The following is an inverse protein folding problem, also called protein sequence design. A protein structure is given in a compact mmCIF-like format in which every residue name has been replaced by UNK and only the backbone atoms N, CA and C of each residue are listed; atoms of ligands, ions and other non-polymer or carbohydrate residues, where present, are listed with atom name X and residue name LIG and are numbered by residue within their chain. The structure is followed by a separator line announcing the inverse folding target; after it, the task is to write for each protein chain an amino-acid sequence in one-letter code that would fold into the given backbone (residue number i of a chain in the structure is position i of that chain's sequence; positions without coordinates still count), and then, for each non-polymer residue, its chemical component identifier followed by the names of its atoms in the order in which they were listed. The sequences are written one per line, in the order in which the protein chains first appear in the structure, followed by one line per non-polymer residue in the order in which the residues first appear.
data_IF_372003143543
#
_entry.id   IF_372003143543
#
_cell.length_a   1.000
_cell.length_b   1.000
_cell.length_c   1.000
_cell.angle_alpha   90.00
_cell.angle_beta   90.00
_cell.angle_gamma   90.00
#
_symmetry.space_group_name_H-M   'P 1'
#
loop_
_entity.id
_entity.type
_entity.pdbx_description
1 polymer ?
#
# COMPACT_ATOMS: atom_id res chain seq x y z
N UNK A 1 -27.27 14.83 -46.20
CA UNK A 1 -26.91 14.21 -44.50
C UNK A 1 -26.64 15.17 -43.96
N UNK A 2 -26.82 16.38 -43.18
CA UNK A 2 -26.60 17.34 -42.53
C UNK A 2 -24.92 17.47 -41.86
N UNK A 3 -24.54 18.25 -41.20
CA UNK A 3 -23.14 18.00 -40.26
C UNK A 3 -23.47 17.42 -38.99
N UNK A 4 -24.72 18.32 -38.34
CA UNK A 4 -25.57 17.17 -37.31
C UNK A 4 -26.08 15.77 -37.06
N UNK A 5 -26.50 14.90 -38.13
CA UNK A 5 -26.48 13.62 -38.28
C UNK A 5 -25.08 12.71 -37.98
N UNK A 6 -24.14 13.53 -38.64
CA UNK A 6 -22.70 13.01 -38.80
C UNK A 6 -22.38 13.06 -37.48
N UNK A 7 -22.26 14.03 -36.73
CA UNK A 7 -22.19 14.48 -35.23
C UNK A 7 -22.57 13.19 -34.28
N UNK A 8 -24.25 13.35 -34.32
CA UNK A 8 -24.77 12.04 -33.62
C UNK A 8 -24.69 11.25 -33.63
N UNK A 9 -24.40 10.75 -34.81
CA UNK A 9 -23.75 9.24 -35.30
C UNK A 9 -22.63 8.65 -34.63
N UNK A 10 -21.64 10.07 -34.47
CA UNK A 10 -20.14 9.65 -34.14
C UNK A 10 -20.49 9.53 -32.51
N UNK A 11 -20.85 10.14 -31.71
CA UNK A 11 -21.56 10.40 -30.56
C UNK A 11 -22.24 8.80 -29.91
N UNK A 12 -22.99 8.32 -31.21
CA UNK A 12 -23.79 7.68 -30.37
C UNK A 12 -23.02 5.83 -30.70
N UNK A 13 -22.03 5.50 -31.64
CA UNK A 13 -20.87 5.07 -32.09
C UNK A 13 -20.00 4.79 -31.03
N UNK A 14 -19.61 5.86 -30.73
CA UNK A 14 -18.54 6.44 -29.38
C UNK A 14 -19.29 5.77 -27.56
N UNK A 15 -20.32 5.90 -27.73
CA UNK A 15 -21.29 5.69 -26.74
C UNK A 15 -21.33 4.00 -26.31
N UNK A 16 -21.77 3.75 -27.45
CA UNK A 16 -21.64 1.63 -27.38
C UNK A 16 -20.68 1.09 -27.30
N UNK A 17 -19.36 1.76 -27.94
CA UNK A 17 -17.86 1.06 -27.68
C UNK A 17 -17.71 1.32 -25.97
N UNK A 18 -17.88 2.46 -25.79
CA UNK A 18 -17.58 2.67 -24.43
C UNK A 18 -18.07 1.68 -23.37
N UNK A 19 -19.41 1.25 -23.37
CA UNK A 19 -20.47 0.77 -22.37
C UNK A 19 -19.31 -0.98 -22.64
N UNK A 20 -19.01 -1.72 -23.56
CA UNK A 20 -18.67 -3.28 -23.42
C UNK A 20 -16.85 -3.11 -22.70
N UNK A 21 -16.12 -2.16 -22.82
CA UNK A 21 -14.64 -1.77 -21.92
C UNK A 21 -15.19 -1.52 -20.72
N UNK A 22 -16.35 -0.15 -20.17
CA UNK A 22 -16.51 -0.34 -18.96
C UNK A 22 -17.03 -1.77 -18.37
N UNK A 23 -17.27 -2.17 -18.66
CA UNK A 23 -18.44 -3.46 -18.34
C UNK A 23 -16.91 -4.55 -17.98
N UNK A 24 -16.03 -5.09 -18.70
CA UNK A 24 -14.84 -5.76 -19.40
C UNK A 24 -13.73 -5.07 -18.21
N UNK A 25 -13.58 -3.54 -17.43
CA UNK A 25 -12.82 -3.47 -16.18
C UNK A 25 -13.52 -3.38 -15.32
N UNK A 26 -14.75 -3.26 -14.92
CA UNK A 26 -15.83 -3.64 -13.74
C UNK A 26 -15.25 -5.05 -13.12
N UNK A 27 -15.17 -5.93 -14.76
CA UNK A 27 -15.45 -7.22 -14.21
C UNK A 27 -13.77 -7.59 -13.85
N UNK A 28 -13.05 -6.96 -14.31
CA UNK A 28 -11.61 -7.53 -14.07
C UNK A 28 -11.81 -7.20 -12.63
N UNK A 29 -11.59 -5.69 -11.95
CA UNK A 29 -11.78 -5.19 -10.76
C UNK A 29 -12.24 -6.27 -9.54
N UNK A 30 -13.19 -6.94 -10.04
CA UNK A 30 -13.81 -7.75 -9.05
C UNK A 30 -13.13 -9.44 -8.87
N UNK A 31 -12.17 -9.41 -10.15
CA UNK A 31 -11.57 -10.92 -9.91
C UNK A 31 -10.31 -10.11 -9.28
N UNK A 32 -9.83 -9.20 -9.54
CA UNK A 32 -8.79 -8.90 -8.82
C UNK A 32 -9.30 -8.30 -7.42
N UNK A 33 -9.97 -8.39 -6.88
CA UNK A 33 -10.58 -8.10 -5.68
C UNK A 33 -10.39 -9.63 -4.64
N UNK A 34 -11.19 -10.41 -5.53
CA UNK A 34 -11.16 -11.97 -5.10
C UNK A 34 -10.19 -12.32 -5.14
N UNK A 35 -9.19 -12.01 -6.21
CA UNK A 35 -8.25 -13.09 -6.22
C UNK A 35 -6.77 -12.34 -5.07
N UNK A 36 -6.95 -11.19 -4.67
CA UNK A 36 -6.53 -10.71 -3.46
C UNK A 36 -6.64 -11.41 -2.50
N UNK A 37 -7.63 -11.50 -1.81
CA UNK A 37 -8.45 -12.63 -1.04
C UNK A 37 -8.24 -14.34 -0.92
N UNK A 38 -7.65 -14.37 -2.10
CA UNK A 38 -7.80 -16.16 -2.36
C UNK A 38 -6.33 -16.33 -2.49
N UNK A 39 -5.45 -15.60 -2.57
CA UNK A 39 -4.19 -15.59 -2.72
C UNK A 39 -3.33 -15.05 -0.77
N UNK A 40 -4.30 -14.31 -0.63
CA UNK A 40 -3.71 -13.88 0.95
C UNK A 40 -3.92 -15.11 2.15
N UNK A 41 -4.93 -16.05 1.90
CA UNK A 41 -5.13 -16.87 2.53
C UNK A 41 -4.78 -18.02 2.27
N UNK A 42 -4.48 -18.28 0.99
CA UNK A 42 -4.29 -20.18 0.68
C UNK A 42 -2.46 -19.79 -0.17
N UNK A 43 -2.24 -18.85 -0.02
CA UNK A 43 -0.68 -18.44 -0.96
C UNK A 43 -0.78 -18.64 -2.68
N UNK A 44 0.39 -17.92 -3.22
CA UNK A 44 0.07 -18.61 -4.68
C UNK A 44 -0.18 -19.93 -4.81
N UNK A 45 0.83 -20.83 -4.11
CA UNK A 45 0.73 -22.70 -4.37
C UNK A 45 -0.43 -23.06 -4.10
N UNK A 46 -1.62 -22.40 -3.14
CA UNK A 46 -2.70 -23.36 -2.82
C UNK A 46 -4.17 -22.19 -3.42
N UNK A 47 -3.98 -21.35 -3.84
CA UNK A 47 -4.97 -20.44 -4.38
C UNK A 47 -5.58 -21.44 -5.61
N UNK A 48 -6.81 -21.08 -6.18
CA UNK A 48 -7.21 -21.57 -7.05
C UNK A 48 -8.22 -20.42 -7.84
N UNK A 49 -8.35 -20.48 -9.49
CA UNK A 49 -8.59 -19.52 -10.48
C UNK A 49 -9.85 -19.70 -10.71
N UNK A 50 -10.20 -21.11 -10.22
CA UNK A 50 -11.63 -21.50 -10.13
C UNK A 50 -12.41 -20.97 -9.09
N UNK A 51 -12.30 -20.75 -7.39
CA UNK A 51 -12.45 -20.47 -6.64
C UNK A 51 -12.55 -18.54 -6.62
N UNK A 52 -11.69 -18.20 -7.28
CA UNK A 52 -11.65 -16.59 -7.59
C UNK A 52 -12.36 -16.79 -8.27
N UNK A 53 -12.74 -17.52 -9.20
CA UNK A 53 -14.35 -17.12 -10.49
C UNK A 53 -14.98 -17.10 -9.62
N UNK A 54 -15.31 -17.94 -8.96
CA UNK A 54 -16.80 -18.07 -7.87
C UNK A 54 -17.26 -17.13 -6.97
N UNK A 55 -16.00 -16.28 -6.44
CA UNK A 55 -15.88 -15.52 -5.07
C UNK A 55 -16.62 -14.47 -5.72
N UNK A 56 -15.67 -14.34 -7.31
CA UNK A 56 -16.27 -12.75 -7.94
C UNK A 56 -17.52 -12.82 -8.40
N UNK A 57 -18.11 -13.99 -8.71
CA UNK A 57 -19.69 -14.06 -9.41
C UNK A 57 -19.38 -14.14 -10.80
N UNK A 58 -18.52 -14.77 -11.11
CA UNK A 58 -17.81 -14.90 -13.15
C UNK A 58 -17.91 -16.09 -13.26
N UNK A 59 -18.04 -16.66 -14.63
CA UNK A 59 -17.52 -17.94 -14.98
C UNK A 59 -16.39 -17.87 -15.00
N UNK A 60 -15.08 -19.20 -14.71
CA UNK A 60 -14.09 -19.36 -14.73
C UNK A 60 -13.38 -18.75 -15.91
N UNK A 61 -13.82 -19.20 -17.35
CA UNK A 61 -13.24 -18.64 -18.56
C UNK A 61 -13.26 -17.32 -18.65
N UNK A 62 -13.93 -16.47 -18.24
CA UNK A 62 -13.18 -14.80 -18.14
C UNK A 62 -12.10 -14.22 -16.99
N UNK A 63 -12.26 -15.26 -16.50
CA UNK A 63 -10.74 -15.19 -15.39
C UNK A 63 -9.66 -15.10 -16.12
N UNK A 64 -9.60 -16.58 -17.27
CA UNK A 64 -8.48 -16.90 -18.03
C UNK A 64 -8.41 -15.60 -19.32
N UNK A 65 -9.22 -14.97 -19.72
CA UNK A 65 -9.51 -13.93 -20.52
C UNK A 65 -8.86 -12.65 -20.61
N UNK A 66 -9.18 -12.52 -18.91
CA UNK A 66 -8.59 -11.58 -18.08
C UNK A 66 -7.06 -11.39 -17.78
N UNK A 67 -6.75 -12.52 -17.12
CA UNK A 67 -5.58 -12.76 -16.60
C UNK A 67 -4.21 -13.70 -17.64
N UNK A 68 -4.96 -14.54 -18.55
CA UNK A 68 -4.47 -15.11 -19.30
C UNK A 68 -3.85 -16.76 -18.05
N UNK A 69 -3.32 -16.77 -17.07
CA UNK A 69 -2.54 -17.46 -16.24
C UNK A 69 -2.85 -17.24 -14.44
N UNK A 70 -2.91 -18.05 -13.59
CA UNK A 70 -2.66 -17.89 -12.82
C UNK A 70 -1.58 -16.86 -12.06
N UNK A 71 -0.37 -17.30 -12.64
CA UNK A 71 0.90 -15.83 -13.00
C UNK A 71 0.54 -14.77 -13.13
N UNK A 72 -0.39 -14.67 -14.30
CA UNK A 72 -0.64 -13.50 -14.57
C UNK A 72 -1.37 -12.51 -13.76
N UNK A 73 -2.60 -13.56 -13.06
CA UNK A 73 -3.85 -12.93 -12.21
C UNK A 73 -2.93 -12.63 -11.00
N UNK A 74 -1.94 -13.11 -10.64
CA UNK A 74 -1.10 -13.19 -9.08
C UNK A 74 -0.37 -11.09 -9.60
N UNK A 75 0.30 -11.73 -10.23
CA UNK A 75 1.37 -10.01 -10.99
C UNK A 75 0.16 -9.01 -10.75
N UNK A 76 -0.70 -9.20 -11.75
CA UNK A 76 -2.13 -7.70 -11.69
C UNK A 76 -2.67 -7.66 -10.25
N UNK A 77 -2.66 -8.76 -9.47
CA UNK A 77 -2.85 -8.46 -7.95
C UNK A 77 -1.76 -7.39 -7.09
N UNK A 78 -0.57 -7.57 -7.64
CA UNK A 78 0.17 -7.65 -6.98
C UNK A 78 0.81 -5.52 -7.71
N UNK A 79 0.62 -5.77 -8.87
CA UNK A 79 0.38 -4.18 -9.46
C UNK A 79 -0.75 -3.79 -9.00
N UNK A 80 -2.08 -3.90 -9.31
CA UNK A 80 -2.92 -3.45 -8.15
C UNK A 80 -2.68 -2.91 -7.01
N UNK A 81 -1.79 -3.44 -6.12
CA UNK A 81 -1.79 -3.30 -4.34
C UNK A 81 -0.66 -2.55 -4.23
N UNK A 82 0.42 -3.38 -4.39
CA UNK A 82 2.06 -2.70 -4.29
C UNK A 82 2.46 -1.69 -4.79
N UNK A 83 2.24 -1.96 -6.67
CA UNK A 83 2.52 -1.08 -7.63
C UNK A 83 1.66 0.41 -7.42
N UNK A 84 0.65 0.19 -7.44
CA UNK A 84 -0.18 1.20 -6.66
C UNK A 84 0.02 2.34 -5.24
N UNK A 85 0.28 1.26 -4.25
CA UNK A 85 1.21 1.60 -2.97
C UNK A 85 2.75 2.95 -3.39
N UNK A 86 2.89 1.67 -4.65
CA UNK A 86 4.84 2.78 -4.73
C UNK A 86 4.56 3.74 -5.51
N UNK A 87 3.36 4.16 -6.69
CA UNK A 87 3.12 5.12 -7.56
C UNK A 87 2.97 6.50 -6.49
N UNK A 88 1.85 5.86 -5.66
CA UNK A 88 1.66 6.83 -4.08
C UNK A 88 2.73 7.35 -3.18
N UNK A 89 3.41 6.56 -3.20
CA UNK A 89 4.48 6.52 -2.35
C UNK A 89 5.46 7.80 -3.37
N UNK A 90 5.80 7.72 -4.19
CA UNK A 90 6.98 8.15 -5.06
C UNK A 90 6.09 9.66 -5.26
N UNK A 91 5.07 9.85 -5.67
CA UNK A 91 4.13 10.92 -5.84
C UNK A 91 4.49 11.84 -4.92
N UNK A 92 4.06 11.00 -3.49
CA UNK A 92 4.40 11.44 -2.05
C UNK A 92 5.64 12.22 -1.92
N UNK A 93 6.45 11.78 -2.17
CA UNK A 93 7.85 12.16 -2.22
C UNK A 93 8.38 13.08 -3.31
N UNK A 94 8.00 13.19 -4.50
CA UNK A 94 7.62 14.16 -5.31
C UNK A 94 7.59 15.60 -4.86
N UNK A 95 5.86 15.62 -4.03
CA UNK A 95 5.19 16.17 -3.68
C UNK A 95 6.01 17.47 -2.25
N UNK A 96 6.54 17.05 -2.13
CA UNK A 96 7.51 17.25 -1.01
C UNK A 96 8.64 17.49 -1.02
N UNK A 97 9.17 17.76 -1.86
CA UNK A 97 10.76 18.37 -2.14
C UNK A 97 10.57 19.82 -1.25
N UNK A 98 11.82 20.10 -1.01
CA UNK A 98 12.24 20.70 -0.26
C UNK A 98 11.79 21.09 1.35
N UNK A 99 11.44 19.66 1.76
CA UNK A 99 10.83 19.40 2.97
C UNK A 99 12.07 18.65 3.42
N UNK A 100 12.46 18.90 4.98
CA UNK A 100 13.63 18.00 5.28
C UNK A 100 13.31 16.27 5.80
N UNK A 101 13.94 15.88 5.59
CA UNK A 101 13.99 14.34 5.39
C UNK A 101 12.78 13.50 6.83
N UNK A 102 12.99 14.40 8.05
CA UNK A 102 12.71 13.72 9.14
C UNK A 102 10.75 14.04 9.34
N UNK A 103 10.05 14.90 8.32
CA UNK A 103 9.39 15.45 8.17
C UNK A 103 8.38 14.02 6.69
N UNK A 104 9.53 14.09 5.69
CA UNK A 104 9.48 13.33 4.80
C UNK A 104 8.84 11.87 5.29
N UNK A 105 9.51 11.50 6.22
CA UNK A 105 9.69 10.16 7.04
C UNK A 105 8.61 10.38 7.44
N UNK A 106 8.24 10.76 8.65
CA UNK A 106 7.41 10.84 9.28
C UNK A 106 6.04 10.69 8.56
N UNK A 107 5.40 11.50 7.41
CA UNK A 107 4.57 11.45 6.25
C UNK A 107 4.55 10.23 5.67
N UNK A 108 5.36 9.58 5.08
CA UNK A 108 5.40 8.37 4.06
C UNK A 108 5.13 7.53 5.08
N UNK A 109 5.79 7.40 6.84
CA UNK A 109 5.16 6.61 7.54
C UNK A 109 3.91 6.60 7.98
N UNK A 110 3.15 7.58 8.37
CA UNK A 110 1.62 7.84 8.47
C UNK A 110 0.43 7.00 7.25
N UNK A 111 1.14 7.39 6.02
CA UNK A 111 0.70 7.02 4.86
C UNK A 111 0.88 5.71 4.27
N UNK A 112 1.91 4.60 4.85
CA UNK A 112 2.30 3.55 5.05
C UNK A 112 0.99 3.03 5.99
N UNK A 113 0.41 3.53 7.46
CA UNK A 113 -0.28 2.97 7.93
C UNK A 113 -1.50 2.97 7.69
N UNK A 114 -2.27 4.05 6.84
CA UNK A 114 -2.87 4.52 6.63
C UNK A 114 -3.30 3.52 5.38
N UNK A 115 -2.82 3.34 4.74
CA UNK A 115 -2.47 2.02 3.65
C UNK A 115 -3.10 0.66 4.15
N UNK A 116 -2.56 0.40 5.08
CA UNK A 116 -2.10 -0.67 5.88
C UNK A 116 -3.73 -0.86 6.41
N UNK A 117 -3.95 -0.15 6.81
CA UNK A 117 -5.62 -0.16 7.21
C UNK A 117 -6.26 -0.09 6.20
N UNK A 118 -6.17 0.28 4.86
CA UNK A 118 -7.31 0.05 3.59
C UNK A 118 -7.37 -0.85 2.96
N UNK A 119 -6.05 -1.90 2.98
CA UNK A 119 -5.68 -3.05 2.38
C UNK A 119 -4.64 -3.98 3.28
N UNK A 120 -5.64 -4.81 4.55
CA UNK A 120 -5.44 -5.45 5.34
C UNK A 120 -4.99 -6.92 4.89
N UNK A 121 -5.31 -7.15 3.86
CA UNK A 121 -5.27 -8.34 2.65
C UNK A 121 -4.12 -8.19 2.18
N UNK A 122 -3.35 -7.29 1.46
CA UNK A 122 -2.19 -6.94 1.23
C UNK A 122 -0.85 -7.51 1.91
N UNK A 123 -1.27 -6.88 3.49
CA UNK A 123 -0.17 -7.45 4.42
C UNK A 123 -0.33 -9.00 4.43
N UNK A 124 -1.06 -9.66 4.63
CA UNK A 124 -1.33 -11.15 4.48
C UNK A 124 -1.12 -11.73 3.42
N UNK A 125 -0.92 -11.35 1.99
CA UNK A 125 -0.41 -11.52 0.97
C UNK A 125 1.21 -11.29 1.03
N UNK A 126 1.47 -10.55 1.31
CA UNK A 126 2.88 -10.10 1.45
C UNK A 126 3.76 -11.23 3.00
N UNK A 127 2.74 -11.64 3.95
CA UNK A 127 3.74 -12.69 4.33
C UNK A 127 3.46 -14.21 4.30
N UNK A 128 2.54 -14.32 3.50
CA UNK A 128 2.30 -15.73 2.84
C UNK A 128 3.14 -15.98 2.00
N UNK A 129 3.72 -14.95 0.92
CA UNK A 129 4.41 -14.76 0.00
C UNK A 129 6.04 -15.01 0.60
N UNK A 130 5.79 -14.43 1.53
CA UNK A 130 7.69 -14.08 2.03
C UNK A 130 8.27 -15.35 2.80
N UNK A 131 6.97 -16.11 3.15
CA UNK A 131 7.18 -18.12 3.89
C UNK A 131 8.04 -18.56 2.58
N UNK A 132 7.48 -18.10 1.80
CA UNK A 132 7.84 -19.31 0.37
C UNK A 132 8.74 -19.15 -0.51
N UNK A 133 9.89 -19.36 -0.43
CA UNK A 133 11.03 -18.98 -1.76
C UNK A 133 10.70 -19.59 -2.86
N UNK A 134 10.65 -18.84 -3.68
CA UNK A 134 10.13 -18.87 -5.59
C UNK A 134 10.38 -17.78 -6.15
N UNK A 135 9.90 -17.40 -7.65
CA UNK A 135 9.94 -16.60 -8.79
C UNK A 135 8.84 -15.50 -8.30
N UNK A 136 7.85 -15.68 -7.39
CA UNK A 136 6.77 -15.26 -7.30
C UNK A 136 7.22 -13.70 -5.92
N UNK A 137 8.35 -14.43 -5.16
CA UNK A 137 8.50 -13.73 -4.02
C UNK A 137 9.98 -12.95 -4.17
N UNK A 138 10.46 -13.48 -5.48
CA UNK A 138 11.47 -12.75 -6.30
C UNK A 138 10.93 -11.93 -6.79
N UNK A 139 10.23 -11.80 -8.07
CA UNK A 139 9.79 -10.69 -8.29
C UNK A 139 9.12 -9.57 -7.79
N UNK A 140 7.89 -9.93 -6.76
CA UNK A 140 7.82 -9.03 -5.41
C UNK A 140 8.90 -8.34 -4.33
N UNK A 141 9.92 -8.85 -4.68
CA UNK A 141 10.94 -8.02 -3.69
C UNK A 141 11.78 -7.08 -4.93
N UNK A 142 11.68 -7.77 -6.01
CA UNK A 142 12.61 -7.02 -6.53
C UNK A 142 11.95 -5.85 -7.63
N UNK A 143 11.03 -5.77 -7.65
CA UNK A 143 10.00 -4.62 -8.60
C UNK A 143 9.32 -3.70 -7.18
N UNK A 144 8.91 -4.56 -5.80
CA UNK A 144 8.26 -3.45 -5.45
C UNK A 144 8.89 -3.05 -3.71
N UNK A 145 9.35 -4.08 -2.95
CA UNK A 145 9.72 -3.81 -2.24
C UNK A 145 10.80 -3.48 -1.64
N UNK A 146 12.24 -3.67 -2.20
CA UNK A 146 13.95 -3.11 -2.59
C UNK A 146 13.44 -1.81 -2.77
N UNK A 147 12.91 -1.43 -3.70
CA UNK A 147 12.34 0.04 -4.01
C UNK A 147 11.90 0.90 -2.93
N UNK A 148 11.28 0.44 -1.81
CA UNK A 148 10.75 0.90 -1.06
C UNK A 148 11.91 1.24 0.48
N UNK A 149 11.88 -0.31 0.60
CA UNK A 149 12.94 0.10 1.75
C UNK A 149 14.26 0.31 1.30
N UNK A 150 14.81 0.63 0.16
CA UNK A 150 16.17 1.69 -0.06
C UNK A 150 15.88 2.72 0.65
N UNK A 151 14.52 3.35 -0.20
CA UNK A 151 14.08 4.91 -0.42
C UNK A 151 13.80 5.51 1.33
N UNK A 152 13.39 4.26 2.20
CA UNK A 152 12.95 4.42 3.43
C UNK A 152 14.15 4.24 4.46
N UNK A 153 15.10 3.44 4.32
CA UNK A 153 16.20 3.05 4.96
C UNK A 153 17.48 4.42 4.83
N UNK A 154 17.56 4.97 3.63
CA UNK A 154 17.87 6.64 3.58
C UNK A 154 17.09 7.80 4.50
N UNK A 155 16.04 7.32 4.44
CA UNK A 155 15.38 9.14 5.06
C UNK A 155 15.58 8.34 6.81
N UNK A 156 15.47 7.42 7.07
CA UNK A 156 15.90 6.77 8.41
C UNK A 156 17.07 6.71 9.29
N UNK A 157 18.31 6.40 8.38
CA UNK A 157 19.60 7.41 7.86
C UNK A 157 19.65 8.77 8.80
N UNK A 158 18.44 9.67 7.72
CA UNK A 158 18.62 10.90 8.00
C UNK A 158 18.46 11.72 9.42
N UNK A 159 17.21 10.66 9.45
CA UNK A 159 16.23 11.10 10.76
C UNK A 159 17.39 11.07 11.81
N UNK A 160 17.99 9.59 12.28
CA UNK A 160 19.02 9.21 13.24
C UNK A 160 20.50 10.11 13.54
N UNK A 161 20.66 10.84 11.93
CA UNK A 161 21.60 11.69 12.08
C UNK A 161 21.30 13.49 12.43
N UNK A 162 19.68 13.07 12.89
CA UNK A 162 19.36 14.60 13.16
C UNK A 162 18.70 14.19 14.65
N UNK A 163 18.87 13.22 15.13
CA UNK A 163 18.66 12.75 16.64
C UNK A 163 16.78 12.40 16.40
N UNK A 164 16.34 12.71 15.63
CA UNK A 164 14.72 12.50 15.73
C UNK A 164 14.57 11.31 15.63
N UNK A 165 15.21 9.98 15.63
CA UNK A 165 14.46 8.67 15.24
C UNK A 165 15.49 7.75 16.42
N UNK A 166 14.58 6.58 16.10
CA UNK A 166 15.55 5.74 17.14
C UNK A 166 16.60 5.64 16.51
N UNK A 167 17.30 5.28 17.25
CA UNK A 167 18.98 4.47 17.16
C UNK A 167 18.54 2.44 16.50
N UNK A 168 19.66 2.64 15.89
CA UNK A 168 19.45 1.22 15.06
C UNK A 168 19.93 0.66 13.49
N UNK A 169 19.88 -0.44 13.16
CA UNK A 169 20.15 -0.49 11.98
C UNK A 169 18.69 -0.22 11.22
N UNK A 170 18.79 0.75 10.58
CA UNK A 170 17.52 0.79 9.68
C UNK A 170 16.65 -0.06 9.38
N UNK A 171 17.37 -1.01 8.25
CA UNK A 171 16.60 -2.13 7.85
C UNK A 171 16.27 -2.87 8.25
N UNK A 172 16.37 -3.07 10.01
CA UNK A 172 15.45 -3.72 11.29
C UNK A 172 14.46 -3.01 11.65
N UNK A 173 14.92 -1.54 11.77
CA UNK A 173 13.85 -1.29 12.41
C UNK A 173 12.55 -0.84 10.91
N UNK A 174 13.22 -0.85 9.95
CA UNK A 174 12.09 -0.73 8.75
C UNK A 174 11.02 -2.54 9.19
N UNK A 175 11.44 -3.28 9.31
CA UNK A 175 10.77 -4.55 9.77
C UNK A 175 10.14 -4.57 11.05
N UNK A 176 10.94 -3.62 12.06
CA UNK A 176 10.04 -3.39 13.40
C UNK A 176 8.76 -2.72 13.03
N UNK A 177 9.11 -1.70 12.85
CA UNK A 177 7.87 -0.79 12.35
C UNK A 177 6.87 -1.47 11.24
N UNK A 178 7.08 -1.77 10.46
CA UNK A 178 6.10 -3.09 9.71
C UNK A 178 4.99 -3.66 10.63
N UNK A 179 5.80 -4.37 11.75
CA UNK A 179 5.34 -5.57 12.42
C UNK A 179 4.02 -5.08 13.25
N UNK A 180 4.55 -3.54 14.22
CA UNK A 180 4.14 -2.88 14.75
C UNK A 180 2.90 -2.35 14.13
N UNK A 181 3.05 -1.73 13.14
CA UNK A 181 1.86 -1.04 12.43
C UNK A 181 0.53 -1.79 11.95
N UNK A 182 1.24 -2.85 11.10
CA UNK A 182 0.23 -3.42 10.42
C UNK A 182 -0.19 -4.97 11.49
N UNK A 183 0.26 -5.50 12.41
CA UNK A 183 -0.59 -6.40 13.27
C UNK A 183 -1.75 -6.09 13.53
N UNK A 184 -2.55 -4.85 13.76
CA UNK A 184 -3.90 -4.50 14.48
C UNK A 184 -4.20 -4.61 12.97
N UNK A 185 -4.51 -4.72 12.00
CA UNK A 185 -5.00 -4.81 10.78
C UNK A 185 -5.38 -6.13 10.38
N UNK A 186 -4.09 -7.13 10.25
CA UNK A 186 -4.10 -8.35 10.17
C UNK A 186 -5.41 -9.34 11.17
N UNK A 187 -4.98 -8.79 12.19
CA UNK A 187 -5.77 -9.49 13.43
C UNK A 187 -7.07 -9.01 14.12
N UNK A 188 -7.71 -7.94 12.79
CA UNK A 188 -9.04 -7.37 13.37
C UNK A 188 -10.24 -7.99 14.00
N UNK A 189 -10.76 -8.94 13.55
CA UNK A 189 -11.37 -9.45 14.55
C UNK A 189 -11.19 -10.44 16.17
N UNK A 190 -9.92 -10.25 16.08
CA UNK A 190 -9.16 -10.73 17.45
C UNK A 190 -9.07 -9.45 18.31
N UNK A 191 -8.45 -8.05 17.51
CA UNK A 191 -8.73 -7.11 18.37
C UNK A 191 -10.05 -6.27 18.46
N UNK A 192 -11.08 -6.18 17.54
CA UNK A 192 -12.38 -6.07 18.05
C UNK A 192 -12.86 -6.98 19.39
N UNK A 193 -13.12 -8.33 19.35
CA UNK A 193 -13.10 -9.20 20.68
C UNK A 193 -12.80 -8.87 21.73
N UNK A 194 -11.09 -8.12 21.70
CA UNK A 194 -10.51 -7.79 23.00
C UNK A 194 -10.98 -6.42 23.40
N UNK A 195 -11.00 -5.71 22.80
CA UNK A 195 -11.26 -4.30 22.92
C UNK A 195 -12.73 -3.33 22.57
N UNK A 196 -13.37 -4.13 22.09
CA UNK A 196 -15.13 -3.73 21.61
C UNK A 196 -14.80 -3.04 20.79
N UNK A 197 -13.58 -2.60 19.57
CA UNK A 197 -13.87 -1.65 18.52
C UNK A 197 -12.79 -1.77 17.75
N UNK A 198 -13.60 -1.75 16.89
CA UNK A 198 -13.00 -2.30 15.02
C UNK A 198 -11.32 -1.23 15.13
N UNK A 199 -10.08 -1.83 14.69
CA UNK A 199 -9.44 -1.26 14.46
C UNK A 199 -9.43 -0.25 13.12
N UNK A 200 -10.58 -0.74 12.08
CA UNK A 200 -10.91 0.52 10.87
C UNK A 200 -11.48 1.58 11.70
N UNK A 201 -11.85 2.15 12.43
CA UNK A 201 -12.90 3.44 13.19
C UNK A 201 -11.87 4.28 13.00
N UNK A 202 -12.25 5.52 12.48
CA UNK A 202 -10.97 7.03 12.26
C UNK A 202 -10.52 6.56 13.56
N UNK A 203 -11.50 6.65 14.64
CA UNK A 203 -10.61 7.36 16.03
C UNK A 203 -9.55 6.48 16.82
N UNK A 204 -9.84 4.94 16.05
CA UNK A 204 -8.95 3.80 16.70
C UNK A 204 -7.91 4.22 15.52
N UNK A 205 -7.88 4.82 14.31
CA UNK A 205 -6.91 4.64 13.26
C UNK A 205 -5.69 5.82 13.61
N UNK A 206 -6.58 6.67 13.67
CA UNK A 206 -6.11 8.40 14.48
C UNK A 206 -5.20 8.07 15.70
N UNK A 207 -5.24 7.42 16.56
CA UNK A 207 -4.23 7.02 18.03
C UNK A 207 -3.63 5.72 17.59
N UNK A 208 -3.80 5.04 16.57
CA UNK A 208 -2.84 3.54 16.32
C UNK A 208 -1.77 4.73 15.51
N UNK A 209 -2.19 5.72 14.71
CA UNK A 209 -0.90 6.03 13.79
C UNK A 209 0.09 6.99 14.50
N UNK A 210 -0.94 7.99 15.74
CA UNK A 210 0.09 8.61 16.70
C UNK A 210 1.16 7.80 17.48
N UNK A 211 0.80 6.64 17.98
CA UNK A 211 1.57 5.94 18.67
C UNK A 211 2.04 4.90 18.13
N UNK A 212 2.17 4.58 17.06
CA UNK A 212 3.39 4.09 16.25
C UNK A 212 4.45 4.72 15.64
N UNK A 213 4.34 6.32 15.36
CA UNK A 213 5.16 7.62 15.32
C UNK A 213 5.59 8.01 16.54
N UNK A 214 4.92 8.00 17.58
CA UNK A 214 5.43 7.98 18.98
C UNK A 214 6.85 7.22 19.47
N UNK A 215 6.82 5.71 19.17
CA UNK A 215 7.46 4.83 19.80
C UNK A 215 9.00 4.88 18.52
N UNK A 216 8.83 5.63 17.55
CA UNK A 216 10.20 5.47 16.26
C UNK A 216 10.83 7.08 16.74
N UNK A 217 9.69 7.92 16.05
CA UNK A 217 10.19 9.31 16.33
C UNK A 217 10.59 9.89 17.86
N UNK A 218 11.23 10.35 17.68
CA UNK A 218 12.26 11.49 19.28
C UNK A 218 12.01 12.88 19.21
N UNK A 219 11.43 13.85 20.29
CA UNK A 219 11.32 14.99 20.27
C UNK A 219 13.20 15.48 19.35
N UNK A 220 13.01 16.60 18.89
CA UNK A 220 14.30 17.08 18.23
C UNK A 220 15.04 17.65 19.42
N UNK A 221 16.27 17.50 19.68
CA UNK A 221 17.31 17.47 21.18
C UNK A 221 17.73 19.27 20.74
N UNK A 222 17.49 19.40 19.13
CA UNK A 222 18.51 20.77 18.80
C UNK A 222 17.93 22.49 19.66
N UNK A 223 18.64 22.25 21.15
CA UNK A 223 18.62 23.88 21.33
C UNK A 223 18.19 24.99 20.35
N UNK A 224 17.18 25.52 20.76
CA UNK A 224 18.09 26.97 19.78
C UNK A 224 19.05 27.62 20.06
N UNK A 225 19.41 27.98 18.97
CA UNK A 225 20.99 28.30 19.06
C UNK A 225 20.59 29.89 19.51
N UNK A 226 21.43 30.22 20.59
CA UNK A 226 21.27 31.76 20.56
C UNK A 226 20.75 33.04 20.40
N UNK A 227 20.06 33.30 21.36
CA UNK A 227 19.67 34.45 22.07
C UNK A 227 21.02 34.87 22.35
N UNK A 228 21.68 36.01 21.19
CA UNK A 228 22.95 36.48 21.92
C UNK A 228 22.94 37.73 22.62
N UNK A 229 22.71 37.75 23.80
CA UNK A 229 22.58 38.63 24.69
C UNK A 229 23.82 39.37 24.96
N UNK A 230 23.60 40.25 23.66
CA UNK A 230 25.00 41.96 23.68
C UNK A 230 24.69 42.68 25.34
N UNK A 231 24.88 42.30 26.46
CA UNK A 231 25.37 43.39 26.94
C UNK A 231 26.39 44.34 26.34
N UNK A 232 25.30 45.61 26.83
CA UNK A 232 26.34 46.74 26.73
C UNK A 232 26.60 46.87 27.79
N UNK A 233 27.90 47.34 27.91
CA UNK A 233 28.69 48.48 29.19
C UNK A 233 28.45 49.50 28.31
#
# INVERSE_FOLDING_TARGET
MTKTEHAEAIESVSATARRPQARARETGEKILAAALKEFAEHGFAGASTRAVAAAAGVQHPLVNYHFKSKEGLWHAVLEGTAGQFMDQFQARLAGLRGVDDVTKLRLVQEDFIRFSAANPHFHLLMSQAGQHPGRQLNALVNEFVRPYFTAISALIRSAQRAGCYVEGDPDHLQYLFIGATTRIFTLATEVKLITGASPFSAAILDRHVAACLDLFFRPSTTKPTGANSRRKK
#
